data_IF_680327229048
#
_entry.id   IF_680327229048
#
_cell.length_a   1.000
_cell.length_b   1.000
_cell.length_c   1.000
_cell.angle_alpha   90.00
_cell.angle_beta   90.00
_cell.angle_gamma   90.00
#
_symmetry.space_group_name_H-M   'P 1'
#
loop_
_entity.id
_entity.type
_entity.pdbx_description
1 polymer ?
#
# COMPACT_ATOMS: atom_id res chain seq x y z
N UNK A 1 -30.02 -25.06 7.56
CA UNK A 1 -30.26 -23.79 6.84
C UNK A 1 -28.96 -23.44 5.89
N UNK A 2 -28.45 -23.63 5.32
CA UNK A 2 -27.13 -23.17 4.66
C UNK A 2 -27.01 -21.72 4.50
N UNK A 3 -26.18 -20.87 4.61
CA UNK A 3 -24.89 -20.85 4.17
C UNK A 3 -23.80 -19.72 4.57
N UNK A 4 -22.92 -19.33 4.42
CA UNK A 4 -21.74 -19.54 3.69
C UNK A 4 -20.38 -19.17 4.80
N UNK A 5 -19.29 -20.48 4.48
CA UNK A 5 -18.29 -20.14 5.05
C UNK A 5 -17.04 -19.90 4.06
N UNK A 6 -16.47 -18.41 4.32
CA UNK A 6 -15.28 -18.25 4.08
C UNK A 6 -14.32 -18.81 4.55
N UNK A 7 -13.43 -19.07 3.56
CA UNK A 7 -12.29 -19.76 4.36
C UNK A 7 -10.86 -18.83 4.59
N UNK A 8 -11.66 -17.88 5.46
CA UNK A 8 -11.12 -16.52 5.71
C UNK A 8 -9.70 -16.03 6.57
N UNK A 9 -9.16 -15.98 5.24
CA UNK A 9 -7.62 -15.29 5.98
C UNK A 9 -8.39 -13.57 6.66
N UNK A 10 -8.02 -13.43 7.81
CA UNK A 10 -8.49 -12.28 8.15
C UNK A 10 -7.66 -10.96 7.33
N UNK A 11 -8.02 -10.36 6.62
CA UNK A 11 -7.52 -9.30 5.60
C UNK A 11 -8.09 -8.58 6.67
N UNK A 12 -7.06 -7.26 7.59
CA UNK A 12 -7.43 -6.00 7.99
C UNK A 12 -6.79 -4.74 7.63
N UNK A 13 -6.73 -3.80 8.12
CA UNK A 13 -6.00 -2.28 8.19
C UNK A 13 -5.92 -2.45 9.53
N UNK A 14 -4.39 -2.33 9.79
CA UNK A 14 -3.90 -1.97 11.29
C UNK A 14 -3.44 -0.42 11.07
N UNK A 15 -2.93 0.01 10.30
CA UNK A 15 -2.53 1.60 10.24
C UNK A 15 -2.87 2.53 9.08
N UNK A 16 -3.38 3.44 9.27
CA UNK A 16 -3.20 4.37 7.66
C UNK A 16 -2.61 5.83 8.37
N UNK A 17 -1.61 6.08 7.40
CA UNK A 17 -1.42 7.46 7.57
C UNK A 17 -0.62 8.76 6.31
N UNK A 18 -1.58 10.12 6.68
CA UNK A 18 -1.37 10.37 5.25
C UNK A 18 -0.30 11.04 5.40
N UNK A 19 0.48 11.12 3.94
CA UNK A 19 1.57 11.25 3.74
C UNK A 19 2.05 12.10 2.34
N UNK A 20 3.00 13.34 2.04
CA UNK A 20 3.23 13.79 0.90
C UNK A 20 4.23 12.95 0.16
N UNK A 21 4.51 11.78 -1.09
CA UNK A 21 5.38 11.94 -1.74
C UNK A 21 6.49 12.57 -2.19
N UNK A 22 7.50 12.67 -2.56
CA UNK A 22 8.54 13.17 -2.91
C UNK A 22 8.21 13.78 -5.02
N UNK A 23 7.63 12.21 -5.07
CA UNK A 23 7.63 12.12 -6.46
C UNK A 23 6.47 11.23 -6.43
N UNK A 24 6.38 10.93 -7.97
CA UNK A 24 5.27 9.79 -8.41
C UNK A 24 5.80 8.11 -7.99
N UNK A 25 6.75 8.05 -7.34
CA UNK A 25 7.20 6.35 -7.20
C UNK A 25 6.53 6.17 -5.74
N UNK A 26 5.85 7.24 -4.99
CA UNK A 26 5.51 6.82 -3.40
C UNK A 26 6.02 6.65 -2.53
N UNK A 27 7.11 7.04 -3.21
CA UNK A 27 8.44 6.40 -2.09
C UNK A 27 8.95 4.85 -2.47
N UNK A 28 8.50 4.45 -3.51
CA UNK A 28 8.98 2.85 -3.66
C UNK A 28 9.77 2.67 -4.96
N UNK A 29 10.60 3.82 -5.62
CA UNK A 29 11.42 3.56 -7.13
C UNK A 29 11.42 2.39 -7.13
N UNK A 30 11.37 1.89 -8.59
CA UNK A 30 11.77 0.60 -9.55
C UNK A 30 13.22 1.15 -10.06
N UNK A 31 14.69 0.41 -9.87
CA UNK A 31 15.14 0.60 -10.64
C UNK A 31 15.39 0.53 -12.43
N UNK A 32 15.61 1.53 -13.08
CA UNK A 32 15.30 1.54 -14.11
C UNK A 32 14.26 2.79 -15.00
N UNK A 33 13.36 3.38 -13.86
CA UNK A 33 12.38 3.96 -14.19
C UNK A 33 12.50 5.31 -13.83
N UNK A 34 12.08 6.08 -14.28
CA UNK A 34 12.13 7.59 -14.02
C UNK A 34 10.59 8.25 -13.97
N UNK A 35 10.43 8.81 -12.88
CA UNK A 35 9.38 8.93 -12.08
C UNK A 35 9.40 10.36 -12.03
N UNK A 36 8.16 11.28 -12.18
CA UNK A 36 7.72 12.71 -12.38
C UNK A 36 8.07 13.12 -11.08
N UNK A 37 8.86 14.02 -10.78
CA UNK A 37 9.20 14.86 -9.35
C UNK A 37 8.03 15.88 -9.07
N UNK A 38 6.55 14.96 -8.98
CA UNK A 38 5.91 15.96 -8.43
C UNK A 38 5.35 15.56 -6.90
N UNK A 39 4.76 16.74 -5.86
CA UNK A 39 4.57 16.00 -4.90
C UNK A 39 3.34 15.39 -4.68
N UNK A 40 2.81 14.43 -4.43
CA UNK A 40 2.24 13.24 -4.68
C UNK A 40 1.62 13.05 -2.89
N UNK A 41 0.36 13.73 -2.95
CA UNK A 41 -0.41 13.27 -1.53
C UNK A 41 -0.70 11.69 -2.04
N UNK A 42 -0.61 11.19 -0.44
CA UNK A 42 -0.52 9.79 -0.28
C UNK A 42 -0.84 9.03 0.98
N UNK A 43 -1.37 7.99 0.96
CA UNK A 43 -1.06 7.44 2.29
C UNK A 43 0.02 6.17 2.18
N UNK A 44 0.63 5.98 3.66
CA UNK A 44 1.25 4.62 4.13
C UNK A 44 0.04 4.02 4.50
N UNK A 45 -0.55 2.52 3.93
CA UNK A 45 -1.32 1.88 5.01
C UNK A 45 -0.56 0.17 5.70
N UNK A 46 -0.79 -0.07 6.40
CA UNK A 46 -0.41 -1.79 7.27
C UNK A 46 -1.46 -2.66 7.04
N UNK A 47 -1.02 -3.27 5.88
CA UNK A 47 -2.33 -4.62 6.10
C UNK A 47 -1.97 -5.87 6.53
N UNK A 48 -2.82 -6.57 7.86
CA UNK A 48 -2.49 -7.56 7.89
C UNK A 48 -3.10 -8.90 7.07
N UNK A 49 -2.61 -9.95 6.93
CA UNK A 49 -3.38 -11.13 6.23
C UNK A 49 -2.54 -12.13 6.94
N UNK A 50 -3.72 -13.07 7.59
CA UNK A 50 -3.26 -13.93 8.28
C UNK A 50 -1.95 -13.87 9.28
N UNK A 51 -1.96 -12.78 10.00
CA UNK A 51 -0.19 -12.58 10.33
C UNK A 51 0.84 -12.02 9.76
N UNK A 52 0.94 -12.08 8.44
CA UNK A 52 1.63 -11.21 7.69
C UNK A 52 1.24 -9.92 7.24
N UNK A 53 2.04 -9.11 7.47
CA UNK A 53 2.34 -7.61 7.41
C UNK A 53 3.00 -7.22 6.06
N UNK A 54 1.78 -6.42 5.39
CA UNK A 54 1.80 -5.42 4.08
C UNK A 54 1.89 -4.15 4.05
N UNK A 55 3.32 -3.66 4.10
CA UNK A 55 3.21 -2.21 4.41
C UNK A 55 2.71 -2.04 2.62
N UNK A 56 1.63 -0.74 2.47
CA UNK A 56 1.12 -0.10 1.04
C UNK A 56 1.46 1.48 1.27
N UNK A 57 1.97 1.25 0.02
CA UNK A 57 1.96 3.17 -0.04
C UNK A 57 0.95 3.04 -1.69
N UNK A 58 -0.21 4.18 -1.44
CA UNK A 58 -0.86 4.59 -2.39
C UNK A 58 -0.77 6.50 -2.74
N UNK A 59 -1.31 6.71 -3.57
CA UNK A 59 -2.17 7.95 -4.24
C UNK A 59 -3.20 8.52 -2.98
N UNK A 60 -3.64 9.44 -3.42
CA UNK A 60 -4.26 10.23 -2.56
C UNK A 60 -5.88 9.71 -2.57
N UNK A 61 -5.89 9.58 -3.95
CA UNK A 61 -7.55 8.46 -4.38
C UNK A 61 -7.24 7.29 -4.44
N UNK A 62 -6.65 7.02 -4.26
CA UNK A 62 -6.08 5.40 -3.98
C UNK A 62 -6.24 5.19 -5.62
N UNK A 63 -5.97 5.15 -6.94
CA UNK A 63 -6.05 4.88 -8.19
C UNK A 63 -4.56 4.21 -8.14
N UNK A 64 -3.56 4.52 -7.25
CA UNK A 64 -2.27 4.07 -7.18
C UNK A 64 -1.79 3.42 -5.95
N UNK A 65 -1.70 2.09 -6.08
CA UNK A 65 -1.24 1.29 -4.98
C UNK A 65 0.32 0.48 -4.92
N UNK A 66 1.10 0.78 -4.15
CA UNK A 66 2.25 0.15 -4.64
C UNK A 66 2.47 -0.65 -2.95
N UNK A 67 2.94 -2.17 -2.93
CA UNK A 67 3.64 -2.86 -1.96
C UNK A 67 5.16 -2.71 -1.85
N UNK A 68 5.57 -1.74 -0.98
CA UNK A 68 7.14 -1.82 -1.01
C UNK A 68 7.58 -2.38 0.29
N UNK A 69 8.52 -3.78 -0.46
CA UNK A 69 9.47 -4.45 0.12
C UNK A 69 10.43 -3.36 1.22
N UNK A 70 10.94 -4.44 2.13
CA UNK A 70 12.24 -3.97 2.71
C UNK A 70 13.37 -3.64 2.05
N UNK A 71 13.18 -4.34 0.49
CA UNK A 71 14.51 -3.98 -0.14
C UNK A 71 13.90 -2.68 -1.24
N UNK A 72 14.37 -1.57 -1.22
CA UNK A 72 14.17 -0.07 -1.44
C UNK A 72 15.47 0.19 -2.29
#
# INVERSE_FOLDING_TARGET
MLAAEVGEGAFRLLSYERVQWPDASLGCPEEGYAYAQVITPGHKLLFDLDGALYPVHSNADGSHMVICGEDG
#
